data_IF_978170792642
#
_entry.id   IF_978170792642
#
_cell.length_a   1.000
_cell.length_b   1.000
_cell.length_c   1.000
_cell.angle_alpha   90.00
_cell.angle_beta   90.00
_cell.angle_gamma   90.00
#
_symmetry.space_group_name_H-M   'P 1'
#
loop_
_entity.id
_entity.type
_entity.pdbx_description
1 polymer ?
#
# COMPACT_ATOMS: atom_id res chain seq x y z
N UNK A 1 44.38 -41.17 39.25
CA UNK A 1 43.16 -42.02 39.17
C UNK A 1 42.22 -41.97 38.04
N UNK A 2 41.88 -42.95 37.19
CA UNK A 2 42.16 -43.38 35.74
C UNK A 2 40.54 -41.92 35.25
N UNK A 3 40.76 -41.88 34.05
CA UNK A 3 40.02 -41.50 32.73
C UNK A 3 39.15 -42.55 32.06
N UNK A 4 38.01 -43.02 31.60
CA UNK A 4 37.43 -43.60 30.53
C UNK A 4 36.50 -42.92 29.41
N UNK A 5 36.64 -42.87 28.65
CA UNK A 5 36.38 -43.33 26.92
C UNK A 5 35.19 -43.71 27.08
N UNK A 6 34.25 -43.24 26.21
CA UNK A 6 33.40 -43.98 24.59
C UNK A 6 32.77 -45.31 24.79
N UNK A 7 31.24 -44.68 24.37
CA UNK A 7 30.77 -46.14 23.51
C UNK A 7 29.29 -45.52 23.09
N UNK A 8 28.77 -45.17 22.33
CA UNK A 8 28.33 -45.55 20.77
C UNK A 8 26.37 -46.35 21.25
N UNK A 9 26.01 -45.85 20.40
CA UNK A 9 24.28 -46.83 20.61
C UNK A 9 23.64 -45.97 19.68
N UNK A 10 23.53 -46.52 17.81
CA UNK A 10 22.28 -46.17 17.40
C UNK A 10 22.08 -47.40 16.80
N UNK A 11 20.48 -47.28 16.96
CA UNK A 11 19.58 -48.38 16.82
C UNK A 11 18.66 -48.26 15.19
N UNK A 12 18.32 -49.22 14.63
CA UNK A 12 17.04 -48.22 13.75
C UNK A 12 15.82 -49.43 13.66
N UNK A 13 14.62 -49.64 12.77
CA UNK A 13 13.62 -50.07 12.50
C UNK A 13 12.61 -49.78 13.30
N UNK A 14 11.02 -49.96 12.51
CA UNK A 14 10.10 -50.43 11.74
C UNK A 14 9.03 -49.64 11.86
N UNK A 15 8.22 -49.06 11.11
CA UNK A 15 7.63 -49.68 9.71
C UNK A 15 6.12 -50.48 10.44
N UNK A 16 4.80 -49.75 10.37
CA UNK A 16 3.88 -50.44 9.98
C UNK A 16 2.48 -49.86 9.87
N UNK A 17 2.00 -49.53 9.09
CA UNK A 17 0.96 -49.65 8.27
C UNK A 17 -0.34 -50.30 8.68
N UNK A 18 -1.76 -49.94 9.09
CA UNK A 18 -3.24 -50.54 9.34
C UNK A 18 -3.73 -50.41 9.07
N UNK A 19 -4.53 -50.57 7.85
CA UNK A 19 -6.06 -50.26 7.20
C UNK A 19 -6.83 -50.55 8.60
N UNK A 20 -8.21 -50.01 8.64
CA UNK A 20 -9.03 -50.63 8.93
C UNK A 20 -10.10 -50.61 8.39
N UNK A 21 -11.20 -51.83 7.75
CA UNK A 21 -12.04 -52.12 6.58
C UNK A 21 -13.14 -52.08 7.51
N UNK A 22 -14.17 -52.01 6.22
CA UNK A 22 -15.83 -51.10 6.66
C UNK A 22 -16.12 -52.77 6.52
N UNK A 23 -17.82 -51.86 6.82
CA UNK A 23 -19.19 -52.77 6.64
C UNK A 23 -19.53 -53.75 7.44
N UNK A 24 -20.61 -53.30 8.29
CA UNK A 24 -22.21 -54.51 8.05
C UNK A 24 -23.12 -52.96 8.34
N UNK A 25 -23.86 -53.48 7.66
CA UNK A 25 -25.75 -53.14 7.83
C UNK A 25 -26.26 -54.19 8.89
N UNK A 26 -27.58 -53.81 9.20
CA UNK A 26 -28.52 -54.43 9.25
C UNK A 26 -30.32 -53.70 9.12
N UNK A 27 -31.20 -54.35 8.24
CA UNK A 27 -32.35 -54.06 8.39
C UNK A 27 -33.14 -53.12 8.76
N UNK A 28 -34.33 -52.51 7.87
CA UNK A 28 -35.43 -53.51 7.29
C UNK A 28 -36.66 -53.13 7.74
N UNK A 29 -37.48 -52.46 7.02
CA UNK A 29 -38.86 -52.11 7.42
C UNK A 29 -39.18 -50.98 6.40
N UNK A 30 -40.64 -51.84 5.45
CA UNK A 30 -40.91 -50.88 4.02
C UNK A 30 -42.71 -50.40 4.68
N UNK A 31 -43.22 -49.18 4.23
CA UNK A 31 -44.47 -48.97 3.49
C UNK A 31 -44.33 -48.39 2.90
N UNK A 32 -45.14 -49.03 1.94
CA UNK A 32 -45.67 -48.62 0.93
C UNK A 32 -47.15 -47.96 0.57
N UNK A 33 -47.46 -46.18 0.86
CA UNK A 33 -48.79 -45.71 0.32
C UNK A 33 -48.85 -44.89 -0.83
N UNK A 34 -49.63 -45.38 -2.02
CA UNK A 34 -50.07 -44.96 -3.13
C UNK A 34 -50.61 -43.58 -2.95
N UNK A 35 -50.53 -42.86 -4.06
CA UNK A 35 -51.38 -41.69 -5.15
C UNK A 35 -51.56 -40.24 -4.76
N UNK A 36 -51.11 -39.53 -5.82
CA UNK A 36 -51.94 -38.07 -5.71
C UNK A 36 -50.91 -36.96 -6.44
N UNK A 37 -51.38 -36.41 -7.59
CA UNK A 37 -50.92 -35.03 -8.25
C UNK A 37 -50.30 -34.16 -7.60
N UNK A 38 -49.56 -33.26 -7.99
CA UNK A 38 -49.53 -31.55 -7.36
C UNK A 38 -48.46 -30.95 -8.48
N UNK A 39 -48.80 -30.42 -9.20
CA UNK A 39 -47.50 -29.94 -10.34
C UNK A 39 -47.02 -28.82 -9.72
N UNK A 40 -45.67 -28.54 -9.68
CA UNK A 40 -44.48 -27.61 -9.35
C UNK A 40 -43.29 -27.67 -10.78
N UNK A 41 -43.58 -26.06 -11.34
CA UNK A 41 -43.00 -25.85 -12.17
C UNK A 41 -41.05 -26.30 -12.14
N UNK A 42 -40.93 -26.93 -13.34
CA UNK A 42 -39.09 -26.73 -13.41
C UNK A 42 -38.94 -25.07 -14.61
N UNK A 43 -38.78 -24.35 -13.49
CA UNK A 43 -38.20 -22.88 -13.61
C UNK A 43 -36.80 -22.98 -14.26
N UNK A 44 -36.56 -22.90 -16.05
CA UNK A 44 -35.54 -22.87 -16.28
C UNK A 44 -35.08 -21.52 -15.63
N UNK A 45 -33.55 -21.71 -15.58
CA UNK A 45 -32.47 -20.66 -16.05
C UNK A 45 -31.74 -20.81 -16.51
N UNK A 46 -31.15 -20.79 -17.93
CA UNK A 46 -30.54 -20.72 -18.93
C UNK A 46 -29.79 -19.57 -18.59
N UNK A 47 -28.53 -19.61 -17.56
CA UNK A 47 -27.50 -18.46 -17.19
C UNK A 47 -26.98 -18.22 -18.36
N UNK A 48 -27.38 -16.90 -18.81
CA UNK A 48 -26.63 -16.17 -19.53
C UNK A 48 -25.29 -15.61 -18.87
N UNK A 49 -24.28 -15.78 -19.36
CA UNK A 49 -23.25 -14.98 -18.65
C UNK A 49 -23.14 -13.72 -18.59
N UNK A 50 -23.60 -13.27 -17.64
CA UNK A 50 -23.60 -11.84 -16.98
C UNK A 50 -22.23 -11.20 -17.59
N UNK A 51 -22.04 -10.51 -18.44
CA UNK A 51 -20.73 -9.44 -19.02
C UNK A 51 -20.80 -8.36 -17.84
N UNK A 52 -21.59 -8.06 -16.73
CA UNK A 52 -21.64 -7.71 -15.61
C UNK A 52 -21.12 -8.10 -13.86
N UNK A 53 -20.96 -9.49 -14.68
CA UNK A 53 -19.93 -9.68 -13.37
C UNK A 53 -18.84 -9.90 -12.91
N UNK A 54 -18.98 -9.35 -11.71
CA UNK A 54 -17.78 -8.81 -11.57
C UNK A 54 -17.07 -9.67 -10.23
N UNK A 55 -15.45 -9.81 -11.00
CA UNK A 55 -15.23 -10.81 -10.91
C UNK A 55 -14.43 -10.64 -9.17
N UNK A 56 -14.96 -11.25 -8.38
CA UNK A 56 -14.51 -11.15 -6.87
C UNK A 56 -14.91 -9.95 -6.47
N UNK A 57 -15.93 -9.40 -6.03
CA UNK A 57 -16.27 -8.39 -5.59
C UNK A 57 -15.96 -7.75 -4.54
N UNK A 58 -16.14 -8.98 -3.43
CA UNK A 58 -15.83 -8.64 -2.20
C UNK A 58 -14.11 -8.31 -1.41
N UNK A 59 -13.19 -8.58 -2.50
CA UNK A 59 -11.80 -8.94 -1.97
C UNK A 59 -10.88 -7.39 -2.62
N UNK A 60 -9.93 -6.95 -2.05
CA UNK A 60 -9.47 -5.80 -2.23
C UNK A 60 -10.25 -4.15 -2.58
N UNK A 61 -11.76 -4.05 -1.71
CA UNK A 61 -12.21 -2.91 -2.52
C UNK A 61 -11.66 -1.37 -1.88
N UNK A 62 -11.15 -1.47 -0.49
CA UNK A 62 -10.13 -0.77 -0.41
C UNK A 62 -9.22 -0.18 -0.83
N UNK A 63 -8.07 -0.91 -1.22
CA UNK A 63 -7.19 -0.98 -2.26
C UNK A 63 -7.81 -0.60 -3.83
N UNK A 64 -8.80 -1.01 -3.89
CA UNK A 64 -9.46 -0.32 -5.49
C UNK A 64 -9.66 0.99 -5.02
N UNK A 65 -10.30 1.64 -4.38
CA UNK A 65 -10.78 2.84 -4.22
C UNK A 65 -9.63 3.70 -3.41
N UNK A 66 -8.66 2.88 -2.68
CA UNK A 66 -7.65 3.80 -2.35
C UNK A 66 -6.38 4.15 -3.76
N UNK A 67 -6.19 3.50 -4.42
CA UNK A 67 -5.52 3.27 -6.09
C UNK A 67 -6.33 4.52 -6.73
N UNK A 68 -7.64 4.45 -7.01
CA UNK A 68 -8.71 5.17 -7.64
C UNK A 68 -8.22 7.08 -6.99
N UNK A 69 -8.32 6.93 -5.78
CA UNK A 69 -8.25 8.19 -4.86
C UNK A 69 -7.19 9.05 -5.53
N UNK A 70 -5.69 7.95 -5.33
CA UNK A 70 -4.34 8.72 -5.74
C UNK A 70 -4.48 9.06 -7.39
N UNK A 71 -4.94 8.36 -8.14
CA UNK A 71 -4.93 8.48 -9.46
C UNK A 71 -5.91 10.01 -9.92
N UNK A 72 -6.83 10.18 -8.71
CA UNK A 72 -7.93 11.50 -9.12
C UNK A 72 -7.34 12.54 -8.39
N UNK A 73 -6.58 12.06 -7.38
CA UNK A 73 -5.42 13.14 -6.61
C UNK A 73 -4.39 13.43 -7.59
N UNK A 74 -4.15 12.70 -8.21
CA UNK A 74 -2.97 13.39 -9.41
C UNK A 74 -3.47 13.98 -10.69
N UNK A 75 -4.64 13.43 -10.99
CA UNK A 75 -5.60 14.04 -12.12
C UNK A 75 -5.69 15.62 -11.81
N UNK A 76 -6.46 15.37 -10.40
CA UNK A 76 -6.55 16.88 -10.17
C UNK A 76 -5.18 18.30 -9.87
N UNK A 77 -4.36 17.57 -8.87
CA UNK A 77 -2.84 18.35 -8.85
C UNK A 77 -1.85 18.62 -10.45
N UNK A 78 -2.33 17.35 -11.37
CA UNK A 78 -1.68 17.76 -13.22
C UNK A 78 -2.55 19.18 -13.56
N UNK A 79 -3.94 19.03 -13.08
CA UNK A 79 -4.75 19.80 -13.65
C UNK A 79 -4.78 21.35 -13.36
N UNK A 80 -4.44 21.28 -11.80
CA UNK A 80 -4.73 22.83 -11.38
C UNK A 80 -2.91 23.00 -11.48
N UNK A 81 -2.32 22.32 -11.96
CA UNK A 81 -0.95 23.19 -12.29
C UNK A 81 -0.80 23.66 -13.98
N UNK A 82 -1.60 22.55 -14.76
CA UNK A 82 -1.55 23.03 -16.12
C UNK A 82 -2.76 24.64 -16.14
N UNK A 83 -3.56 24.51 -15.66
CA UNK A 83 -4.57 25.63 -15.13
C UNK A 83 -3.58 26.79 -14.65
N UNK A 84 -2.85 26.82 -13.59
CA UNK A 84 -2.20 27.65 -13.30
C UNK A 84 -1.06 28.23 -14.75
N UNK A 85 -0.67 27.69 -15.25
CA UNK A 85 0.24 27.95 -16.26
C UNK A 85 -0.81 28.75 -17.36
N UNK A 86 -1.53 27.67 -18.03
CA UNK A 86 -2.54 28.57 -19.04
C UNK A 86 -2.95 29.61 -18.38
N UNK A 87 -3.81 30.05 -17.65
CA UNK A 87 -4.72 31.16 -16.98
C UNK A 87 -3.64 32.94 -16.85
N UNK A 88 -2.89 32.56 -17.32
CA UNK A 88 -2.08 34.18 -17.85
C UNK A 88 -2.19 34.01 -19.00
N UNK A 89 -2.44 33.43 -19.92
CA UNK A 89 -3.11 33.68 -21.36
C UNK A 89 -4.29 34.10 -21.54
N UNK A 90 -5.21 33.87 -20.64
CA UNK A 90 -6.68 34.24 -20.72
C UNK A 90 -7.26 35.63 -21.06
N UNK A 91 -7.97 36.09 -21.93
CA UNK A 91 -8.34 37.24 -22.51
C UNK A 91 -9.86 37.22 -22.89
N UNK A 92 -10.37 38.08 -22.48
CA UNK A 92 -12.00 38.20 -22.13
C UNK A 92 -12.35 38.93 -23.57
N UNK A 93 -11.56 39.25 -24.18
CA UNK A 93 -11.88 39.45 -25.69
C UNK A 93 -12.22 38.39 -26.57
N UNK A 94 -11.57 37.46 -26.22
CA UNK A 94 -11.43 35.74 -27.64
C UNK A 94 -12.09 34.74 -26.75
N UNK A 95 -13.33 34.49 -27.27
CA UNK A 95 -13.69 33.37 -26.02
C UNK A 95 -13.23 31.92 -26.62
N UNK A 96 -12.63 32.45 -27.51
CA UNK A 96 -12.01 30.41 -27.95
C UNK A 96 -10.56 30.26 -26.47
N UNK A 97 -10.54 31.30 -25.90
CA UNK A 97 -9.14 31.33 -24.61
C UNK A 97 -9.99 30.65 -23.31
N UNK A 98 -11.22 30.80 -23.35
CA UNK A 98 -11.78 30.43 -21.83
C UNK A 98 -12.25 28.97 -22.45
N UNK A 99 -12.05 28.43 -23.70
CA UNK A 99 -12.58 26.64 -23.98
C UNK A 99 -10.97 26.03 -23.57
N UNK A 100 -9.87 27.19 -24.17
CA UNK A 100 -8.52 26.32 -24.24
C UNK A 100 -8.45 25.80 -22.28
N UNK A 101 -8.22 27.39 -21.73
CA UNK A 101 -8.09 27.53 -20.44
C UNK A 101 -8.69 26.66 -19.50
N UNK A 102 -10.04 26.17 -19.75
CA UNK A 102 -10.45 25.24 -18.99
C UNK A 102 -10.51 23.72 -19.51
N UNK A 103 -10.58 23.72 -21.03
CA UNK A 103 -10.67 22.60 -22.01
C UNK A 103 -9.52 21.40 -21.84
N UNK A 104 -8.42 22.37 -22.02
CA UNK A 104 -7.42 21.44 -21.83
C UNK A 104 -7.05 20.87 -20.71
N UNK A 105 -6.69 21.17 -19.24
CA UNK A 105 -6.82 20.67 -18.20
C UNK A 105 -7.79 19.91 -17.63
N UNK A 106 -9.15 19.68 -18.41
CA UNK A 106 -10.11 18.97 -17.98
C UNK A 106 -9.89 17.68 -18.89
N UNK A 107 -9.63 17.65 -19.97
CA UNK A 107 -9.24 16.72 -20.70
C UNK A 107 -8.20 15.69 -20.12
N UNK A 108 -7.02 16.76 -20.21
CA UNK A 108 -5.83 15.94 -19.25
C UNK A 108 -6.63 15.27 -17.93
N UNK A 109 -6.88 16.07 -17.15
CA UNK A 109 -7.63 15.07 -15.62
C UNK A 109 -8.33 13.79 -16.31
N UNK A 110 -8.94 13.87 -17.20
CA UNK A 110 -10.09 12.88 -17.39
C UNK A 110 -9.22 11.85 -18.04
N UNK A 111 -8.08 12.05 -18.81
CA UNK A 111 -7.32 11.22 -19.49
C UNK A 111 -6.43 10.12 -18.60
N UNK A 112 -5.82 10.86 -17.60
CA UNK A 112 -5.54 10.17 -16.32
C UNK A 112 -6.73 9.16 -15.43
N UNK A 113 -7.17 9.88 -15.18
CA UNK A 113 -8.61 9.22 -14.73
C UNK A 113 -9.26 8.34 -15.12
N UNK A 114 -9.06 7.82 -16.19
CA UNK A 114 -9.43 6.99 -17.33
C UNK A 114 -8.43 5.84 -17.26
N UNK A 115 -7.38 6.12 -17.14
CA UNK A 115 -5.94 5.13 -17.47
C UNK A 115 -6.02 4.82 -15.75
N UNK A 116 -6.25 5.53 -15.10
CA UNK A 116 -6.33 5.07 -13.70
C UNK A 116 -7.22 4.02 -13.16
N UNK A 117 -8.32 4.41 -14.20
CA UNK A 117 -9.34 3.69 -13.85
C UNK A 117 -9.39 1.90 -14.45
N UNK A 118 -8.95 2.32 -15.92
CA UNK A 118 -8.39 1.02 -16.71
C UNK A 118 -7.32 -0.07 -15.89
N UNK A 119 -6.48 0.94 -15.41
CA UNK A 119 -5.47 0.16 -15.09
C UNK A 119 -6.24 -0.27 -13.17
N UNK A 120 -7.13 0.05 -12.81
CA UNK A 120 -7.03 -0.56 -11.84
C UNK A 120 -8.53 -1.45 -11.65
N UNK A 121 -9.29 -1.31 -12.44
CA UNK A 121 -10.91 -2.69 -12.44
C UNK A 121 -10.29 -3.14 -14.11
N UNK A 122 -9.79 -2.95 -15.04
CA UNK A 122 -9.57 -3.71 -16.28
C UNK A 122 -8.67 -4.35 -15.99
N UNK A 123 -7.49 -4.09 -15.63
CA UNK A 123 -6.26 -5.42 -15.44
C UNK A 123 -6.63 -6.38 -14.72
N UNK A 124 -6.73 -7.73 -14.62
CA UNK A 124 -7.19 -8.62 -13.86
C UNK A 124 -5.45 -9.08 -13.68
N UNK A 125 -4.47 -8.93 -13.59
CA UNK A 125 -3.06 -8.86 -13.12
C UNK A 125 -2.76 -8.35 -12.09
N UNK A 126 -3.07 -6.82 -12.19
CA UNK A 126 -2.95 -5.76 -11.06
C UNK A 126 -3.86 -5.83 -10.22
N UNK A 127 -4.87 -5.87 -10.33
CA UNK A 127 -6.06 -6.71 -9.50
C UNK A 127 -5.80 -7.33 -8.51
N UNK A 128 -5.36 -8.73 -8.78
CA UNK A 128 -4.98 -9.97 -8.07
C UNK A 128 -3.51 -9.57 -7.50
N UNK A 129 -2.84 -9.28 -8.21
CA UNK A 129 -1.20 -8.89 -7.61
C UNK A 129 -2.19 -8.02 -6.32
N UNK A 130 -2.67 -6.73 -6.25
CA UNK A 130 -3.19 -6.20 -5.28
C UNK A 130 -3.72 -6.58 -4.16
N UNK A 131 -4.05 -7.34 -4.20
CA UNK A 131 -5.10 -8.15 -3.34
C UNK A 131 -4.27 -9.30 -2.83
N UNK A 132 -3.77 -9.91 -3.53
CA UNK A 132 -1.97 -10.69 -2.86
C UNK A 132 -1.56 -10.01 -1.74
N UNK A 133 -1.07 -8.94 -2.73
CA UNK A 133 -0.22 -8.31 -1.45
C UNK A 133 -0.78 -7.49 -0.31
N UNK A 134 -2.44 -7.19 -0.49
CA UNK A 134 -2.91 -6.68 0.99
C UNK A 134 -3.17 -8.21 1.99
N UNK A 135 -3.36 -9.42 1.66
CA UNK A 135 -3.60 -10.53 2.04
C UNK A 135 -2.12 -10.68 2.65
N UNK A 136 -0.64 -10.84 1.56
CA UNK A 136 0.59 -10.92 2.23
C UNK A 136 0.67 -9.51 3.61
N UNK A 137 0.17 -8.66 3.43
CA UNK A 137 0.74 -7.37 4.70
C UNK A 137 -0.37 -7.72 5.70
N UNK A 138 -1.00 -8.33 5.13
CA UNK A 138 -2.00 -8.62 7.23
C UNK A 138 -1.27 -9.69 7.83
N UNK A 139 -0.76 -10.73 6.81
CA UNK A 139 0.78 -11.43 7.64
C UNK A 139 1.34 -10.99 8.74
N UNK A 140 1.67 -9.85 8.44
CA UNK A 140 2.59 -9.16 8.72
C UNK A 140 1.83 -8.57 9.90
N UNK A 141 2.81 -9.24 11.51
CA UNK A 141 2.40 -9.11 12.58
C UNK A 141 2.94 -7.77 12.57
N UNK A 142 2.68 -6.12 13.19
CA UNK A 142 2.74 -5.19 13.05
C UNK A 142 3.21 -5.28 14.77
N UNK A 143 4.37 -4.28 15.12
CA UNK A 143 4.56 -4.29 16.38
C UNK A 143 3.72 -3.45 17.47
N UNK A 144 3.44 -3.80 18.49
CA UNK A 144 2.56 -3.31 19.17
C UNK A 144 2.88 -1.68 19.85
N UNK A 145 1.61 -0.58 19.63
CA UNK A 145 1.73 0.59 19.93
C UNK A 145 2.70 0.84 20.91
N UNK A 146 2.73 0.37 21.91
CA UNK A 146 3.79 0.67 23.32
C UNK A 146 5.43 0.14 22.54
N UNK A 147 5.78 -0.59 21.79
CA UNK A 147 7.04 -1.30 21.38
C UNK A 147 7.30 0.31 20.21
N UNK A 148 6.54 0.73 19.51
CA UNK A 148 6.55 1.85 18.16
C UNK A 148 7.01 3.01 19.14
N UNK A 149 5.93 3.35 20.20
CA UNK A 149 5.85 4.19 21.03
C UNK A 149 7.71 4.57 22.14
N UNK A 150 7.95 3.45 22.49
CA UNK A 150 9.20 2.94 23.07
C UNK A 150 10.41 3.39 22.23
N UNK A 151 10.54 2.95 21.24
CA UNK A 151 11.36 2.83 20.05
C UNK A 151 11.75 4.21 19.34
N UNK A 152 10.27 5.13 19.27
CA UNK A 152 10.53 6.59 18.42
C UNK A 152 11.33 7.86 19.78
N UNK A 153 10.63 7.08 20.80
CA UNK A 153 11.38 8.09 22.21
C UNK A 153 12.81 8.06 22.39
N UNK A 154 13.33 7.17 22.06
CA UNK A 154 14.82 6.79 22.17
C UNK A 154 15.26 7.67 21.02
N UNK A 155 14.71 7.44 19.93
CA UNK A 155 15.03 8.08 18.17
C UNK A 155 14.93 9.59 18.25
N UNK A 156 14.14 10.02 19.42
CA UNK A 156 13.87 11.96 19.54
C UNK A 156 15.11 12.14 20.18
N UNK A 157 15.05 11.40 21.50
CA UNK A 157 16.62 11.65 21.97
C UNK A 157 17.81 11.44 21.66
N UNK A 158 18.13 10.65 20.84
CA UNK A 158 18.98 10.50 20.17
C UNK A 158 19.64 11.68 19.61
N UNK A 159 18.35 12.26 18.25
CA UNK A 159 18.23 13.21 17.45
C UNK A 159 18.05 14.49 17.90
N UNK A 160 17.82 14.55 18.82
CA UNK A 160 17.87 15.91 20.27
C UNK A 160 19.45 15.99 20.45
N UNK A 161 20.13 15.14 21.28
CA UNK A 161 21.63 14.94 21.63
C UNK A 161 22.54 15.19 20.54
N UNK A 162 22.23 14.44 19.49
CA UNK A 162 23.04 15.32 18.43
C UNK A 162 23.01 16.38 17.68
N UNK A 163 21.74 16.57 17.77
CA UNK A 163 21.76 18.37 17.19
C UNK A 163 21.95 19.30 18.22
N UNK A 164 22.28 18.75 19.74
CA UNK A 164 22.78 19.64 20.56
C UNK A 164 24.56 19.62 20.45
N UNK A 165 25.08 18.19 20.32
CA UNK A 165 25.90 18.03 20.49
C UNK A 165 26.98 18.55 18.82
N UNK A 166 26.43 18.26 17.61
CA UNK A 166 26.34 19.44 16.71
C UNK A 166 26.61 20.69 16.64
N UNK A 167 25.43 21.44 17.18
CA UNK A 167 25.63 22.83 17.70
C UNK A 167 26.63 23.29 18.84
N UNK A 168 26.97 22.51 19.44
CA UNK A 168 28.12 22.96 20.51
C UNK A 168 29.29 22.40 19.45
N UNK A 169 29.62 22.44 18.99
CA UNK A 169 30.65 21.54 17.77
C UNK A 169 30.46 22.78 17.21
N UNK A 170 29.94 23.53 16.32
CA UNK A 170 29.57 24.42 15.28
C UNK A 170 30.44 25.43 16.54
N UNK A 171 29.86 25.95 17.34
CA UNK A 171 30.25 27.20 18.44
C UNK A 171 31.57 26.92 18.66
N UNK A 172 32.35 25.56 18.95
CA UNK A 172 33.50 25.38 19.29
C UNK A 172 34.37 25.54 18.01
N UNK A 173 34.02 25.45 16.83
CA UNK A 173 34.73 25.82 15.57
C UNK A 173 34.46 26.84 15.40
N UNK A 174 33.58 27.99 15.16
CA UNK A 174 33.15 29.29 15.00
C UNK A 174 34.06 29.69 16.51
N UNK A 175 34.78 29.78 17.33
CA UNK A 175 35.48 29.99 18.36
C UNK A 175 36.98 29.77 17.86
N UNK A 176 37.16 28.52 17.48
CA UNK A 176 38.59 28.41 17.04
C UNK A 176 38.98 28.96 15.35
N UNK A 177 38.17 29.06 14.78
CA UNK A 177 38.74 29.88 13.09
C UNK A 177 38.49 31.45 13.91
N UNK A 178 37.94 31.93 14.71
CA UNK A 178 38.02 33.29 14.76
C UNK A 178 39.69 33.34 16.04
N UNK A 179 39.72 32.61 16.65
CA UNK A 179 41.23 32.60 16.90
C UNK A 179 42.50 32.59 15.86
N UNK A 180 42.37 31.31 14.98
CA UNK A 180 43.11 31.18 14.14
C UNK A 180 43.17 32.34 13.04
N UNK A 181 41.98 33.58 12.97
CA UNK A 181 41.76 34.80 12.04
C UNK A 181 41.56 34.41 10.98
N UNK A 182 41.03 33.62 10.55
CA UNK A 182 40.29 32.82 9.29
C UNK A 182 38.92 33.65 9.26
N UNK A 183 38.16 34.04 10.47
CA UNK A 183 36.78 35.04 10.27
C UNK A 183 37.79 36.43 10.49
N UNK A 184 38.04 37.18 9.50
CA UNK A 184 38.11 38.36 9.09
C UNK A 184 36.76 39.08 9.21
N UNK A 185 36.58 39.98 9.96
CA UNK A 185 35.15 40.64 9.60
C UNK A 185 35.12 41.13 8.82
N UNK A 186 33.86 40.41 7.97
CA UNK A 186 33.23 40.63 6.91
C UNK A 186 31.74 41.63 7.08
N UNK A 187 32.20 42.15 7.97
CA UNK A 187 30.26 42.78 8.47
C UNK A 187 30.61 44.34 8.87
N UNK A 188 31.79 44.79 8.38
CA UNK A 188 31.44 46.36 7.71
C UNK A 188 31.83 46.41 6.61
N UNK A 189 31.08 46.18 5.50
CA UNK A 189 30.52 46.85 4.45
C UNK A 189 30.20 47.98 4.61
N UNK A 190 29.69 48.92 5.97
CA UNK A 190 29.04 49.83 5.67
C UNK A 190 30.59 50.80 6.72
N UNK A 191 30.76 52.01 6.04
CA UNK A 191 31.90 53.00 6.76
C UNK A 191 32.82 52.80 6.26
N UNK A 192 33.78 53.32 4.96
CA UNK A 192 34.57 53.90 5.14
C UNK A 192 34.27 54.75 3.61
N UNK A 193 34.13 56.11 3.72
CA UNK A 193 34.47 57.19 2.39
C UNK A 193 35.59 57.41 3.04
N UNK A 194 36.40 56.91 2.37
CA UNK A 194 37.90 57.86 2.50
C UNK A 194 39.18 56.97 2.36
N UNK A 195 38.84 56.48 0.23
CA UNK A 195 40.10 55.61 -0.06
C UNK A 195 40.04 55.53 -1.28
#
# INVERSE_FOLDING_TARGET
MANATTTSGVGPVTGSSSREPGGRSPTGGGNLVSGGAGGGGSRRESGAANFFERYKPEQGPKVRWASMGAALLMAYGLAAFVYDRLVGWRDSSRPWTMAVVYGIPMVLALGVAATGWWFTFRNRGSSDFLIATENEMRKVNWSSRREVIGSTKVVIAFTIIFGVLMGFADLVFFQLFQWFGVLKEGVTGLGDPGG
#
